data_IF_127088435882
#
_entry.id   IF_127088435882
#
_cell.length_a   1.000
_cell.length_b   1.000
_cell.length_c   1.000
_cell.angle_alpha   90.00
_cell.angle_beta   90.00
_cell.angle_gamma   90.00
#
_symmetry.space_group_name_H-M   'P 1'
#
loop_
_entity.id
_entity.type
_entity.pdbx_description
1 polymer ?
#
# COMPACT_ATOMS: atom_id res chain seq x y z
N UNK A 1 -5.49 23.08 -5.98
CA UNK A 1 -4.01 23.06 -6.75
C UNK A 1 -3.16 22.47 -5.56
N UNK A 2 -3.61 22.73 -4.57
CA UNK A 2 -2.83 22.05 -3.44
C UNK A 2 -3.14 20.53 -2.96
N UNK A 3 -4.10 19.85 -3.17
CA UNK A 3 -3.78 18.42 -3.22
C UNK A 3 -2.75 17.53 -4.01
N UNK A 4 -2.75 18.50 -5.51
CA UNK A 4 -2.18 17.79 -6.30
C UNK A 4 -0.53 17.54 -6.26
N UNK A 5 -0.16 18.23 -5.50
CA UNK A 5 1.61 18.57 -4.82
C UNK A 5 1.53 17.04 -3.90
N UNK A 6 0.46 17.82 -2.66
CA UNK A 6 1.01 16.18 -1.76
C UNK A 6 0.90 14.78 -2.21
N UNK A 7 0.11 14.69 -3.35
CA UNK A 7 -0.01 13.25 -4.22
C UNK A 7 1.18 13.18 -4.96
N UNK A 8 2.07 13.85 -5.75
CA UNK A 8 2.76 13.64 -6.24
C UNK A 8 4.35 12.98 -5.45
N UNK A 9 4.11 14.13 -4.41
CA UNK A 9 5.14 14.01 -2.92
C UNK A 9 4.91 12.77 -2.71
N UNK A 10 3.96 11.93 -2.63
CA UNK A 10 3.79 11.14 -1.89
C UNK A 10 4.19 9.47 -2.52
N UNK A 11 3.82 9.98 -4.01
CA UNK A 11 4.47 8.80 -5.01
C UNK A 11 5.64 8.92 -4.80
N UNK A 12 6.46 9.96 -5.12
CA UNK A 12 8.01 9.81 -4.85
C UNK A 12 8.89 9.29 -3.60
N UNK A 13 7.78 9.25 -2.38
CA UNK A 13 7.94 8.79 -1.38
C UNK A 13 8.41 7.40 -1.51
N UNK A 14 6.99 6.95 -2.29
CA UNK A 14 6.94 5.64 -2.21
C UNK A 14 8.12 4.92 -2.54
N UNK A 15 8.14 5.41 -4.34
CA UNK A 15 9.14 5.13 -5.08
C UNK A 15 10.41 4.88 -4.35
N UNK A 16 10.98 6.27 -3.89
CA UNK A 16 12.14 6.12 -3.51
C UNK A 16 12.27 5.30 -2.28
N UNK A 17 11.57 4.86 -1.32
CA UNK A 17 11.63 3.87 -0.40
C UNK A 17 11.84 2.50 -1.03
N UNK A 18 11.08 2.23 -2.24
CA UNK A 18 11.16 0.79 -2.92
C UNK A 18 12.46 0.52 -3.46
N UNK A 19 12.80 2.05 -3.98
CA UNK A 19 14.76 1.88 -4.89
C UNK A 19 15.44 1.75 -3.43
N UNK A 20 15.28 2.07 -2.29
CA UNK A 20 16.67 2.17 -1.12
C UNK A 20 15.98 0.63 -0.53
N UNK A 21 15.03 -0.16 -0.13
CA UNK A 21 14.90 -1.03 -0.16
C UNK A 21 15.82 -2.44 -1.07
N UNK A 22 15.06 -1.95 -2.35
CA UNK A 22 15.99 -3.01 -3.35
C UNK A 22 17.64 -2.68 -3.48
N UNK A 23 18.03 -2.07 -2.73
CA UNK A 23 19.55 -1.80 -2.97
C UNK A 23 20.24 -1.48 -1.55
N UNK A 24 19.62 -1.20 -0.80
CA UNK A 24 20.49 -1.40 0.64
C UNK A 24 20.09 -1.98 1.64
N UNK A 25 18.71 -2.95 1.81
CA UNK A 25 18.41 -2.92 3.11
C UNK A 25 17.16 -4.33 3.05
N UNK A 26 17.65 -5.74 3.34
CA UNK A 26 17.02 -6.66 3.23
C UNK A 26 15.70 -6.72 3.67
N UNK A 27 14.98 -5.62 4.59
CA UNK A 27 14.19 -5.08 5.12
C UNK A 27 12.70 -4.69 4.35
N UNK A 28 12.00 -4.91 4.72
CA UNK A 28 10.53 -4.94 4.10
C UNK A 28 9.81 -3.46 4.81
N UNK A 29 10.65 -2.28 4.33
CA UNK A 29 10.68 -0.97 4.89
C UNK A 29 9.15 -0.34 4.41
N UNK A 30 9.07 -1.17 2.79
CA UNK A 30 7.52 -0.69 1.65
C UNK A 30 6.67 -0.98 2.50
N UNK A 31 6.83 -2.55 3.01
CA UNK A 31 5.49 -3.25 3.35
C UNK A 31 5.01 -2.41 4.84
N UNK A 32 5.63 -2.03 5.30
CA UNK A 32 5.20 -0.90 6.93
C UNK A 32 5.04 0.13 6.71
N UNK A 33 4.89 1.10 5.50
CA UNK A 33 4.89 2.13 4.96
C UNK A 33 3.09 1.73 4.88
N UNK A 34 3.24 0.61 3.73
CA UNK A 34 1.77 0.47 3.25
C UNK A 34 0.73 0.08 4.07
N UNK A 35 1.20 -0.84 5.29
CA UNK A 35 0.36 -0.71 6.71
C UNK A 35 0.08 0.78 7.33
N UNK A 36 0.62 1.59 7.59
CA UNK A 36 0.55 3.02 8.06
C UNK A 36 -0.49 3.65 7.49
N UNK A 37 0.03 3.46 5.93
CA UNK A 37 -0.52 4.02 5.15
C UNK A 37 -2.25 3.55 5.32
N UNK A 38 -2.49 2.40 4.70
CA UNK A 38 -3.63 1.90 4.64
C UNK A 38 -4.32 2.21 6.47
N UNK A 39 -3.71 2.31 7.16
CA UNK A 39 -4.88 2.73 8.41
C UNK A 39 -5.39 3.93 8.32
N UNK A 40 -4.51 5.31 7.82
CA UNK A 40 -4.53 6.69 7.38
C UNK A 40 -5.86 6.60 6.44
N UNK A 41 -5.51 6.44 5.03
CA UNK A 41 -6.31 6.23 3.93
C UNK A 41 -7.47 5.41 3.67
N UNK A 42 -7.65 3.88 4.34
CA UNK A 42 -8.24 3.35 4.48
C UNK A 42 -8.37 2.36 2.69
N UNK A 43 -9.44 1.91 2.16
CA UNK A 43 -9.25 1.47 1.14
C UNK A 43 -8.72 2.45 -0.49
N UNK A 44 -8.53 3.36 -0.02
CA UNK A 44 -8.31 4.62 -1.28
C UNK A 44 -6.48 3.98 -1.11
N UNK A 45 -5.79 3.13 -0.34
CA UNK A 45 -4.70 2.64 -0.68
C UNK A 45 -4.42 1.70 -1.96
N UNK A 46 -5.42 0.68 -1.79
CA UNK A 46 -5.32 -0.09 -2.64
C UNK A 46 -4.79 -0.75 -3.79
N UNK A 47 -5.19 0.38 -4.73
CA UNK A 47 -4.55 0.62 -6.12
C UNK A 47 -3.21 0.79 -5.72
N UNK A 48 -2.70 1.57 -4.98
CA UNK A 48 -1.09 2.32 -4.53
C UNK A 48 -0.27 1.04 -4.16
N UNK A 49 -0.84 0.11 -3.08
CA UNK A 49 -0.14 -0.76 -2.62
C UNK A 49 -0.29 -1.85 -3.80
N UNK A 50 -1.11 -2.05 -4.54
CA UNK A 50 -1.10 -3.16 -5.79
C UNK A 50 0.44 -2.70 -6.82
N UNK A 51 0.00 -0.92 -7.27
CA UNK A 51 1.16 -0.86 -8.21
C UNK A 51 2.70 -0.70 -7.54
N UNK A 52 2.82 -0.40 -5.96
CA UNK A 52 4.06 -0.47 -5.15
C UNK A 52 4.74 -1.91 -5.53
N UNK A 53 3.97 -3.19 -5.36
CA UNK A 53 4.22 -4.49 -5.31
C UNK A 53 4.50 -4.79 -6.31
N UNK A 54 3.85 -4.31 -7.46
CA UNK A 54 4.43 -4.91 -8.61
C UNK A 54 5.73 -4.26 -8.90
N UNK A 55 5.62 -2.77 -8.60
CA UNK A 55 7.08 -2.41 -9.21
C UNK A 55 7.83 -2.92 -8.17
N UNK A 56 7.87 -3.50 -6.80
CA UNK A 56 9.33 -4.02 -6.41
C UNK A 56 9.61 -5.60 -6.58
N UNK A 57 8.38 -5.95 -6.92
CA UNK A 57 8.69 -7.56 -7.98
C UNK A 57 9.37 -7.16 -8.97
N UNK A 58 9.23 -6.39 -10.12
CA UNK A 58 9.94 -5.85 -11.54
C UNK A 58 11.22 -5.17 -11.01
N UNK A 59 11.30 -4.40 -9.74
CA UNK A 59 13.12 -4.09 -9.07
C UNK A 59 13.60 -5.39 -8.42
N UNK A 60 13.20 -6.11 -8.27
CA UNK A 60 13.98 -7.66 -7.66
C UNK A 60 13.57 -8.21 -8.64
N UNK A 61 13.79 -8.54 -9.95
CA UNK A 61 13.31 -9.52 -10.62
C UNK A 61 12.79 -11.02 -10.19
N UNK A 62 11.72 -10.48 -9.59
CA UNK A 62 11.14 -11.85 -9.08
C UNK A 62 9.88 -11.99 -9.58
N UNK A 63 9.06 -13.35 -9.46
CA UNK A 63 7.96 -13.42 -9.91
C UNK A 63 6.67 -12.33 -9.83
N UNK A 64 6.50 -11.58 -10.95
CA UNK A 64 5.20 -10.41 -10.86
C UNK A 64 3.89 -10.90 -10.46
N UNK A 65 3.55 -10.17 -9.38
CA UNK A 65 2.80 -10.38 -9.03
C UNK A 65 2.45 -11.24 -6.88
N UNK A 66 3.97 -11.46 -6.45
CA UNK A 66 4.19 -11.95 -5.24
C UNK A 66 4.21 -10.95 -4.58
N UNK A 67 4.78 -9.46 -4.44
CA UNK A 67 4.91 -8.46 -3.51
C UNK A 67 3.28 -7.92 -3.55
N UNK A 68 3.17 -7.42 -5.05
CA UNK A 68 1.83 -7.12 -4.85
C UNK A 68 0.99 -7.47 -4.28
N UNK A 69 0.58 -9.22 -3.85
CA UNK A 69 -0.51 -9.84 -3.27
C UNK A 69 0.12 -9.72 -1.86
N UNK A 70 1.07 -9.40 -1.14
CA UNK A 70 1.42 -9.60 -0.09
C UNK A 70 0.95 -8.10 0.35
N UNK A 71 0.85 -7.04 -0.25
CA UNK A 71 1.02 -5.84 -0.03
C UNK A 71 -0.43 -5.44 -0.07
N UNK A 72 -1.56 -6.08 -0.84
CA UNK A 72 -3.21 -5.85 -0.89
C UNK A 72 -3.41 -6.67 0.30
N UNK A 73 -2.85 -7.82 1.03
CA UNK A 73 -3.49 -8.62 2.35
C UNK A 73 -2.46 -7.41 2.88
N UNK A 74 -1.70 -7.00 3.44
CA UNK A 74 -1.49 -6.54 4.42
C UNK A 74 -2.48 -5.04 4.45
N UNK A 75 -2.51 -4.71 3.63
CA UNK A 75 -3.43 -3.51 3.43
C UNK A 75 -5.26 -3.81 3.86
N UNK A 76 -5.39 -4.79 3.16
CA UNK A 76 -6.63 -5.63 3.93
C UNK A 76 -6.74 -5.86 5.19
N UNK A 77 -5.94 -6.39 5.52
CA UNK A 77 -5.70 -6.76 6.80
C UNK A 77 -5.90 -5.50 8.26
N UNK A 78 -5.06 -4.37 7.80
CA UNK A 78 -5.34 -3.41 8.60
C UNK A 78 -6.29 -2.98 8.47
N UNK A 79 -7.25 -2.75 7.00
CA UNK A 79 -8.33 -1.96 6.75
C UNK A 79 -9.40 -3.19 7.55
N UNK A 80 -9.24 -4.03 7.98
CA UNK A 80 -10.58 -4.88 8.44
C UNK A 80 -10.25 -4.79 9.71
N UNK A 81 -9.10 -4.98 10.98
CA UNK A 81 -8.07 -4.74 11.78
C UNK A 81 -9.10 -3.32 12.25
N UNK A 82 -9.04 -2.35 11.71
CA UNK A 82 -9.56 -1.37 11.67
C UNK A 82 -10.86 -0.60 12.19
N UNK A 83 -11.44 -1.49 11.06
CA UNK A 83 -12.92 -1.56 11.42
C UNK A 83 -13.53 -2.86 11.98
N UNK A 84 -12.72 -3.36 12.84
CA UNK A 84 -13.05 -4.10 13.68
C UNK A 84 -12.70 -3.90 15.17
N UNK A 85 -11.93 -2.99 15.25
CA UNK A 85 -11.59 -2.55 16.40
C UNK A 85 -12.02 -1.58 17.10
N UNK A 86 -11.66 -0.72 15.92
CA UNK A 86 -11.97 0.79 16.38
C UNK A 86 -13.47 1.31 15.82
N UNK A 87 -14.15 0.39 15.32
CA UNK A 87 -15.75 0.80 14.77
C UNK A 87 -15.74 2.05 13.86
N UNK A 88 -14.48 2.38 13.51
CA UNK A 88 -14.45 3.39 12.52
C UNK A 88 -14.82 2.84 10.98
N UNK A 89 -15.89 3.73 11.19
CA UNK A 89 -16.91 3.06 9.31
C UNK A 89 -15.85 4.03 8.64
N UNK A 90 -14.55 3.94 7.85
CA UNK A 90 -14.45 4.00 6.76
C UNK A 90 -15.29 3.43 6.01
N UNK A 91 -16.29 4.21 5.58
CA UNK A 91 -17.69 3.19 4.65
C UNK A 91 -17.75 2.28 4.05
N UNK A 92 -18.20 1.03 4.28
CA UNK A 92 -18.90 -0.47 3.96
C UNK A 92 -17.91 -0.37 2.87
N UNK A 93 -16.91 -1.60 2.75
CA UNK A 93 -16.76 -2.15 1.66
C UNK A 93 -17.38 -2.57 1.05
N UNK A 94 -17.56 -1.47 -0.02
CA UNK A 94 -18.94 -1.79 -1.28
C UNK A 94 -18.52 -2.75 -2.14
N UNK A 95 -18.65 -4.27 -1.58
CA UNK A 95 -18.80 -5.20 -2.56
C UNK A 95 -19.76 -4.84 -3.36
N UNK A 96 -19.65 -4.84 -4.91
CA UNK A 96 -20.70 -4.48 -5.32
C UNK A 96 -22.12 -5.63 -5.07
N UNK A 97 -23.39 -4.95 -5.56
CA UNK A 97 -24.57 -5.92 -4.78
C UNK A 97 -25.00 -6.20 -6.44
N UNK A 98 -25.09 -7.21 -7.08
CA UNK A 98 -25.53 -7.72 -8.14
C UNK A 98 -26.94 -7.25 -8.29
#
# INVERSE_FOLDING_TARGET
>A
MKRKKTTILFIFLLFLTAFIEAVLLPLPITLIFVMILSFFWGEKIFPWAFFSGLWLDLLLWRHLGSWSLIFLTAAFLINFLKQRIFGLESGKLSLPEK
#
